data_IF_670095657258
#
_entry.id   IF_670095657258
#
_cell.length_a   1.000
_cell.length_b   1.000
_cell.length_c   1.000
_cell.angle_alpha   90.00
_cell.angle_beta   90.00
_cell.angle_gamma   90.00
#
_symmetry.space_group_name_H-M   'P 1'
#
loop_
_entity.id
_entity.type
_entity.pdbx_description
1 polymer ?
#
# COMPACT_ATOMS: atom_id res chain seq x y z
N UNK A 1 -4.62 -34.89 3.16
CA UNK A 1 -3.84 -33.66 3.53
C UNK A 1 -3.73 -33.19 2.64
N UNK A 2 -4.24 -31.64 3.30
CA UNK A 2 -4.35 -30.39 2.54
C UNK A 2 -3.27 -29.77 1.76
N UNK A 3 -2.89 -29.18 0.45
CA UNK A 3 -1.59 -28.66 0.44
C UNK A 3 -1.16 -27.79 1.31
N UNK A 4 -2.41 -26.57 2.07
CA UNK A 4 -2.39 -25.97 2.71
C UNK A 4 -1.06 -26.36 4.03
N UNK A 5 -1.41 -27.30 4.61
CA UNK A 5 -0.65 -27.20 5.87
C UNK A 5 0.46 -27.82 5.29
N UNK A 6 1.15 -28.69 3.96
CA UNK A 6 2.82 -28.36 4.13
C UNK A 6 3.62 -26.84 3.84
N UNK A 7 2.81 -26.16 3.09
CA UNK A 7 3.02 -24.91 3.09
C UNK A 7 3.69 -24.10 4.19
N UNK A 8 2.39 -24.24 5.52
CA UNK A 8 3.07 -23.38 6.57
C UNK A 8 3.78 -24.07 7.72
N UNK A 9 4.07 -25.40 7.38
CA UNK A 9 5.33 -25.94 7.66
C UNK A 9 7.05 -26.00 7.14
N UNK A 10 6.70 -25.78 5.43
CA UNK A 10 8.01 -25.15 4.99
C UNK A 10 8.37 -23.97 5.43
N UNK A 11 7.70 -22.99 4.77
CA UNK A 11 8.02 -21.24 4.66
C UNK A 11 8.00 -20.66 6.19
N UNK A 12 7.37 -20.83 7.02
CA UNK A 12 7.20 -19.69 8.31
C UNK A 12 6.22 -19.03 7.38
N UNK A 13 4.97 -18.81 8.55
CA UNK A 13 4.31 -17.28 8.19
C UNK A 13 5.25 -16.04 8.39
N UNK A 14 5.88 -15.49 7.58
CA UNK A 14 6.25 -14.05 7.53
C UNK A 14 5.61 -13.22 8.20
N UNK A 15 5.24 -13.10 9.55
CA UNK A 15 4.69 -12.04 10.69
C UNK A 15 5.21 -10.87 9.88
N UNK A 16 3.50 -10.43 9.24
CA UNK A 16 3.15 -9.03 8.20
C UNK A 16 4.12 -8.22 8.93
N UNK A 17 4.89 -7.57 8.02
CA UNK A 17 5.99 -6.45 8.41
C UNK A 17 4.59 -5.42 9.17
N UNK A 18 4.92 -5.01 10.75
CA UNK A 18 4.15 -4.17 11.05
C UNK A 18 4.34 -2.98 9.70
N UNK A 19 3.52 -2.03 9.86
CA UNK A 19 3.12 -1.25 8.58
C UNK A 19 3.92 0.26 9.62
N UNK A 20 4.93 0.37 8.90
CA UNK A 20 5.81 1.65 9.08
C UNK A 20 4.93 2.65 9.62
N UNK A 21 5.09 3.27 11.25
CA UNK A 21 4.78 4.04 11.93
C UNK A 21 4.21 5.09 11.57
N UNK A 22 4.52 5.65 10.20
CA UNK A 22 4.01 6.99 9.19
C UNK A 22 2.58 6.27 8.79
N UNK A 23 2.65 5.21 8.79
CA UNK A 23 1.28 4.92 7.74
C UNK A 23 -0.15 4.95 8.29
N UNK A 24 -1.07 5.58 7.52
CA UNK A 24 -2.14 6.30 8.02
C UNK A 24 -3.47 5.32 7.16
N UNK A 25 -4.46 5.86 7.49
CA UNK A 25 -5.74 5.32 7.00
C UNK A 25 -5.89 5.55 5.17
N UNK A 26 -5.32 7.37 5.08
CA UNK A 26 -5.10 7.77 3.83
C UNK A 26 -4.28 6.78 2.91
N UNK A 27 -3.42 6.01 3.03
CA UNK A 27 -2.66 4.92 2.76
C UNK A 27 -3.31 3.48 2.18
N UNK A 28 -4.20 3.47 2.91
CA UNK A 28 -5.02 2.74 3.06
C UNK A 28 -6.37 2.36 2.23
N UNK A 29 -6.77 3.96 2.14
CA UNK A 29 -7.99 4.04 1.42
C UNK A 29 -7.37 4.37 -0.52
N UNK A 30 -5.94 4.65 -0.61
CA UNK A 30 -5.72 5.17 -1.68
C UNK A 30 -5.16 4.00 -1.94
N UNK A 31 -4.10 2.83 -1.48
CA UNK A 31 -4.01 1.27 -1.88
C UNK A 31 -5.29 0.60 -2.27
N UNK A 32 -6.42 0.93 -1.24
CA UNK A 32 -7.49 -0.06 -1.92
C UNK A 32 -8.28 0.35 -3.22
N UNK A 33 -8.10 1.53 -3.57
CA UNK A 33 -8.77 2.57 -4.67
C UNK A 33 -8.23 2.07 -6.17
N UNK A 34 -6.51 2.01 -5.92
CA UNK A 34 -5.72 1.65 -6.74
C UNK A 34 -5.91 -0.03 -7.17
N UNK A 35 -6.22 -0.59 -6.32
CA UNK A 35 -6.16 -2.08 -6.22
C UNK A 35 -7.51 -3.10 -6.71
N UNK A 36 -8.73 -1.88 -6.36
CA UNK A 36 -10.10 -1.71 -7.07
C UNK A 36 -9.98 -1.71 -9.30
N UNK A 37 -9.09 -0.57 -9.45
CA UNK A 37 -9.25 -0.42 -10.57
C UNK A 37 -7.69 -1.47 -11.40
N UNK A 38 -6.88 -1.88 -10.31
CA UNK A 38 -5.99 -2.81 -11.50
C UNK A 38 -7.42 -4.04 -11.27
N UNK A 39 -7.86 -4.52 -10.53
CA UNK A 39 -8.79 -5.64 -10.54
C UNK A 39 -9.57 -5.57 -11.77
N UNK A 40 -10.18 -4.37 -12.40
CA UNK A 40 -10.97 -3.84 -12.79
C UNK A 40 -10.78 -3.74 -14.13
N UNK A 41 -9.06 -3.30 -14.49
CA UNK A 41 -8.66 -3.32 -15.70
C UNK A 41 -8.01 -5.05 -16.09
N UNK A 42 -7.71 -5.57 -15.09
CA UNK A 42 -7.11 -7.29 -15.57
C UNK A 42 -8.29 -7.72 -15.99
N UNK A 43 -9.87 -7.67 -15.63
CA UNK A 43 -10.57 -8.22 -15.44
C UNK A 43 -11.30 -8.00 -17.65
N UNK A 44 -11.54 -6.49 -17.68
CA UNK A 44 -11.89 -5.96 -19.60
C UNK A 44 -10.56 -5.89 -20.08
N UNK A 45 -9.59 -5.73 -19.73
CA UNK A 45 -8.18 -4.98 -20.48
C UNK A 45 -8.12 -3.72 -21.32
N UNK A 46 -9.37 -2.93 -21.00
CA UNK A 46 -9.82 -1.73 -21.74
C UNK A 46 -8.43 -0.63 -21.53
N UNK A 47 -8.02 0.09 -22.31
CA UNK A 47 -7.08 1.14 -22.60
C UNK A 47 -7.49 2.30 -21.38
N UNK A 48 -9.32 2.46 -21.39
CA UNK A 48 -9.79 3.43 -20.51
C UNK A 48 -8.85 2.69 -19.19
N UNK A 49 -10.07 1.87 -18.80
CA UNK A 49 -9.16 1.24 -17.14
C UNK A 49 -7.86 1.14 -16.89
N UNK A 50 -6.96 0.97 -18.08
CA UNK A 50 -6.07 1.11 -17.98
C UNK A 50 -5.11 2.56 -17.33
N UNK A 51 -5.92 3.51 -18.25
CA UNK A 51 -5.47 4.44 -17.91
C UNK A 51 -5.87 5.00 -16.07
N UNK A 52 -7.07 4.79 -15.85
CA UNK A 52 -7.51 4.48 -14.51
C UNK A 52 -6.78 4.25 -13.63
N UNK A 53 -6.53 2.82 -13.69
CA UNK A 53 -5.68 2.53 -13.25
C UNK A 53 -4.24 3.52 -12.89
N UNK A 54 -3.50 3.77 -13.72
CA UNK A 54 -2.33 4.62 -13.66
C UNK A 54 -2.75 6.29 -13.10
N UNK A 55 -3.44 6.39 -13.23
CA UNK A 55 -4.12 7.76 -12.65
C UNK A 55 -4.22 7.20 -11.13
N UNK A 56 -4.96 6.24 -10.69
CA UNK A 56 -4.96 6.06 -9.10
C UNK A 56 -3.53 5.35 -8.92
N UNK A 57 -3.00 4.62 -9.50
CA UNK A 57 -1.76 4.50 -9.08
C UNK A 57 -0.73 5.52 -8.60
N UNK A 58 -0.74 6.50 -9.75
CA UNK A 58 0.02 8.29 -9.10
C UNK A 58 -0.77 8.50 -8.19
N UNK A 59 -1.74 8.87 -8.06
CA UNK A 59 -2.51 9.61 -6.82
C UNK A 59 -1.75 8.34 -5.50
N UNK A 60 -2.23 7.45 -5.51
CA UNK A 60 -1.20 6.40 -4.40
C UNK A 60 -0.02 6.43 -3.51
N UNK A 61 0.34 6.85 -5.44
CA UNK A 61 1.89 7.01 -4.60
C UNK A 61 2.46 8.19 -4.05
N UNK A 62 1.49 9.84 -4.12
CA UNK A 62 1.71 10.97 -3.91
C UNK A 62 1.09 11.08 -2.63
N UNK A 63 0.01 10.52 -2.04
CA UNK A 63 -0.37 9.94 -1.07
C UNK A 63 0.53 9.79 0.22
N UNK A 64 1.23 8.43 -0.34
CA UNK A 64 1.96 8.06 0.86
C UNK A 64 3.18 8.38 0.85
N UNK A 65 3.42 9.06 -0.18
CA UNK A 65 5.16 9.85 -0.26
C UNK A 65 4.37 10.99 0.25
N UNK A 66 3.73 11.99 0.54
CA UNK A 66 3.41 13.33 1.30
C UNK A 66 2.90 12.80 2.71
N UNK A 67 2.39 11.85 3.03
CA UNK A 67 2.26 11.27 4.17
C UNK A 67 3.54 11.03 4.80
N UNK A 68 4.59 9.81 4.63
CA UNK A 68 5.78 9.83 4.81
C UNK A 68 6.62 11.11 5.39
N UNK A 69 6.69 12.13 4.30
CA UNK A 69 7.20 13.54 4.70
C UNK A 69 6.75 14.15 5.79
N UNK A 70 5.73 14.44 5.61
CA UNK A 70 4.95 14.99 6.66
C UNK A 70 5.43 14.19 8.35
N UNK A 71 5.49 13.05 8.01
CA UNK A 71 5.50 12.31 9.37
C UNK A 71 7.62 12.50 9.97
N UNK A 72 8.21 12.55 8.64
CA UNK A 72 9.40 12.62 8.92
C UNK A 72 9.87 14.38 9.36
N UNK A 73 9.01 15.21 8.94
CA UNK A 73 8.69 16.48 9.52
C UNK A 73 8.49 16.92 10.90
N UNK A 74 7.23 16.39 11.28
CA UNK A 74 6.95 16.13 12.25
C UNK A 74 7.65 15.11 14.05
N UNK A 75 8.48 14.30 13.13
CA UNK A 75 9.60 13.73 14.38
C UNK A 75 10.81 14.45 13.96
N UNK A 76 11.42 15.07 13.20
CA UNK A 76 12.32 15.87 13.29
C UNK A 76 12.48 17.14 13.88
N UNK A 77 11.23 17.52 13.59
CA UNK A 77 10.67 18.94 14.86
C UNK A 77 10.50 18.37 16.29
N UNK A 78 9.75 16.99 16.46
CA UNK A 78 9.53 16.69 18.06
C UNK A 78 11.57 16.86 18.29
N UNK A 79 11.99 15.99 17.56
CA UNK A 79 13.91 15.60 18.45
C UNK A 79 14.48 17.10 18.32
N UNK A 80 13.63 17.96 17.75
CA UNK A 80 14.69 19.63 17.76
C UNK A 80 14.25 20.36 19.20
N UNK A 81 13.37 19.78 19.41
CA UNK A 81 12.52 20.95 20.83
C UNK A 81 13.14 20.26 22.00
N UNK A 82 13.60 18.89 21.99
CA UNK A 82 13.60 18.09 23.05
C UNK A 82 15.40 17.99 23.40
#
# INVERSE_FOLDING_TARGET
>A
MTINNAADKCLGTANSTRRNDWWNRECDEAVKKKNVSRQKWMKNGAEEERKEYADKRREAKKIIRNTREKWIEEETLKSFIK
#
